data_IF_902224459535
#
_entry.id   IF_902224459535
#
_cell.length_a   1.000
_cell.length_b   1.000
_cell.length_c   1.000
_cell.angle_alpha   90.00
_cell.angle_beta   90.00
_cell.angle_gamma   90.00
#
_symmetry.space_group_name_H-M   'P 1'
#
loop_
_entity.id
_entity.type
_entity.pdbx_description
1 polymer ?
#
# COMPACT_ATOMS: atom_id res chain seq x y z
N UNK A 1 -0.03 -29.14 -53.35
CA UNK A 1 0.34 -29.03 -51.70
C UNK A 1 1.42 -29.35 -50.73
N UNK A 2 1.61 -27.73 -50.15
CA UNK A 2 2.50 -26.96 -49.83
C UNK A 2 2.41 -27.54 -47.94
N UNK A 3 3.51 -27.78 -47.71
CA UNK A 3 3.91 -28.12 -46.53
C UNK A 3 3.74 -26.78 -45.56
N UNK A 4 3.12 -26.30 -44.79
CA UNK A 4 3.59 -25.55 -43.44
C UNK A 4 4.32 -26.28 -42.06
N UNK A 5 5.15 -25.63 -41.66
CA UNK A 5 6.28 -25.57 -41.06
C UNK A 5 5.92 -23.86 -39.79
N UNK A 6 5.22 -24.87 -39.38
CA UNK A 6 4.59 -23.97 -37.95
C UNK A 6 6.23 -23.79 -37.11
N UNK A 7 6.47 -22.40 -37.70
CA UNK A 7 7.36 -21.29 -36.56
C UNK A 7 6.96 -21.49 -35.04
N UNK A 8 7.69 -21.59 -34.35
CA UNK A 8 7.29 -21.94 -32.53
C UNK A 8 6.98 -20.30 -32.13
N UNK A 9 6.11 -19.58 -32.00
CA UNK A 9 5.99 -18.57 -31.59
C UNK A 9 7.07 -17.18 -31.21
N UNK A 10 7.25 -16.52 -31.97
CA UNK A 10 8.40 -15.92 -31.56
C UNK A 10 7.72 -14.13 -30.44
N UNK A 11 6.78 -14.68 -29.94
CA UNK A 11 5.86 -13.29 -29.45
C UNK A 11 5.90 -13.32 -28.17
N UNK A 12 6.59 -14.07 -26.88
CA UNK A 12 6.58 -14.26 -25.98
C UNK A 12 6.93 -13.30 -25.26
N UNK A 13 7.80 -12.54 -25.52
CA UNK A 13 8.47 -11.66 -24.90
C UNK A 13 9.02 -10.34 -25.19
N UNK A 14 8.27 -9.57 -25.25
CA UNK A 14 7.84 -7.86 -25.55
C UNK A 14 8.15 -7.23 -24.44
N UNK A 15 9.49 -7.49 -23.98
CA UNK A 15 9.77 -6.09 -22.45
C UNK A 15 9.61 -5.03 -23.23
N UNK A 16 8.49 -3.73 -22.88
CA UNK A 16 8.10 -2.41 -22.55
C UNK A 16 8.75 -2.72 -21.20
N UNK A 17 9.70 -1.02 -21.59
CA UNK A 17 10.56 -0.50 -19.85
C UNK A 17 9.48 -0.22 -19.13
N UNK A 18 9.07 -0.87 -18.29
CA UNK A 18 8.36 -0.50 -16.90
C UNK A 18 9.03 -0.26 -16.05
N UNK A 19 9.74 1.00 -16.25
CA UNK A 19 10.26 2.09 -14.73
C UNK A 19 9.15 2.31 -13.81
N UNK A 20 8.91 2.27 -12.85
CA UNK A 20 8.23 2.83 -11.48
C UNK A 20 6.48 2.37 -11.91
N UNK A 21 6.32 1.46 -10.82
CA UNK A 21 4.56 1.48 -10.48
C UNK A 21 4.39 1.21 -8.97
N UNK A 22 5.56 1.02 -8.12
CA UNK A 22 5.12 0.58 -6.66
C UNK A 22 5.85 1.95 -5.77
N UNK A 23 6.65 2.73 -6.20
CA UNK A 23 7.68 3.41 -5.28
C UNK A 23 6.75 4.65 -5.41
N UNK A 24 5.77 4.83 -6.34
CA UNK A 24 4.60 6.10 -6.22
C UNK A 24 3.57 5.86 -5.52
N UNK A 25 3.47 4.60 -5.16
CA UNK A 25 1.89 4.38 -4.97
C UNK A 25 1.95 4.45 -2.92
N UNK A 26 3.18 3.44 -2.36
CA UNK A 26 2.96 3.86 -0.81
C UNK A 26 3.51 5.56 -0.27
N UNK A 27 4.09 5.77 -1.76
CA UNK A 27 4.32 7.46 -1.25
C UNK A 27 3.15 8.65 -1.61
N UNK A 28 2.31 8.09 -2.52
CA UNK A 28 0.99 9.00 -2.67
C UNK A 28 0.61 9.13 -1.96
N UNK A 29 -0.51 7.65 -1.25
CA UNK A 29 -0.96 7.28 -0.32
C UNK A 29 -0.80 7.78 0.93
N UNK A 30 0.43 7.93 1.49
CA UNK A 30 0.85 8.50 2.29
C UNK A 30 0.88 9.81 2.43
N UNK A 31 1.46 10.49 1.30
CA UNK A 31 1.03 11.97 0.92
C UNK A 31 -0.53 12.38 1.01
N UNK A 32 -0.94 12.12 0.74
CA UNK A 32 -2.80 12.07 1.08
C UNK A 32 -2.82 11.85 2.26
N UNK A 33 -2.72 11.01 3.05
CA UNK A 33 -3.50 10.74 4.86
C UNK A 33 -2.38 12.15 5.34
N UNK A 34 -0.86 11.97 4.51
CA UNK A 34 -0.20 12.78 5.36
C UNK A 34 -0.54 14.50 5.13
N UNK A 35 -0.95 14.84 3.88
CA UNK A 35 -1.37 16.27 3.99
C UNK A 35 -2.59 16.37 4.23
N UNK A 36 -3.32 15.55 4.83
CA UNK A 36 -4.85 15.34 5.49
C UNK A 36 -4.35 15.86 7.31
N UNK A 37 -3.37 15.02 7.59
CA UNK A 37 -2.85 15.79 9.08
C UNK A 37 -1.81 16.55 9.01
N UNK A 38 -0.84 17.06 8.11
CA UNK A 38 0.68 17.64 7.63
C UNK A 38 -0.53 18.99 7.47
N UNK A 39 -0.67 19.91 8.70
CA UNK A 39 -0.36 21.03 8.52
C UNK A 39 1.17 20.61 8.99
N UNK A 40 2.20 20.95 7.87
CA UNK A 40 3.70 21.38 8.19
C UNK A 40 3.98 21.82 9.93
N UNK A 41 5.35 21.70 9.75
CA UNK A 41 5.65 22.21 11.26
C UNK A 41 4.91 23.81 11.82
N UNK A 42 4.09 23.74 12.66
CA UNK A 42 3.65 24.25 13.23
C UNK A 42 4.33 25.81 13.88
N UNK A 43 5.17 26.66 12.60
CA UNK A 43 5.03 27.90 12.70
C UNK A 43 3.88 28.61 13.65
N UNK A 44 4.74 28.84 14.87
CA UNK A 44 3.52 29.45 15.55
C UNK A 44 2.98 30.84 15.49
N UNK A 45 1.58 30.86 14.65
CA UNK A 45 1.08 32.24 14.21
C UNK A 45 -0.13 31.91 14.16
N UNK A 46 -1.26 32.17 14.83
CA UNK A 46 -2.47 32.38 15.09
C UNK A 46 -3.51 31.27 14.88
N UNK A 47 -4.56 31.32 15.78
CA UNK A 47 -5.58 29.89 16.41
C UNK A 47 -6.23 30.09 14.73
N UNK A 48 -6.01 29.27 14.04
CA UNK A 48 -7.05 28.60 12.54
C UNK A 48 -8.24 29.02 12.82
N UNK A 49 -9.22 29.55 12.26
CA UNK A 49 -10.67 30.10 12.71
C UNK A 49 -10.69 28.76 11.86
N UNK A 50 -11.44 27.76 12.28
CA UNK A 50 -12.12 26.66 11.79
C UNK A 50 -13.72 27.17 11.61
N UNK A 51 -13.73 26.86 10.12
CA UNK A 51 -15.44 27.57 9.72
C UNK A 51 -16.12 25.97 9.69
N UNK A 52 -17.39 26.59 10.81
CA UNK A 52 -17.69 25.05 10.43
C UNK A 52 -19.59 25.45 10.33
N UNK A 53 -20.00 24.73 9.36
CA UNK A 53 -21.37 24.58 8.97
C UNK A 53 -22.28 23.43 8.44
N UNK A 54 -23.68 23.57 8.34
CA UNK A 54 -24.25 22.70 8.29
C UNK A 54 -24.92 22.15 9.67
N UNK A 55 -24.05 22.57 10.58
CA UNK A 55 -25.09 22.42 12.07
C UNK A 55 -26.52 22.37 12.32
N UNK A 56 -27.42 21.84 12.06
CA UNK A 56 -28.64 21.89 12.67
C UNK A 56 -28.76 21.97 14.57
N UNK A 57 -28.11 21.39 15.43
CA UNK A 57 -27.92 21.53 16.68
C UNK A 57 -26.69 21.66 17.20
N UNK A 58 -26.07 22.68 17.69
CA UNK A 58 -25.11 22.26 18.57
C UNK A 58 -24.85 22.78 20.43
N UNK A 59 -24.52 21.81 20.59
CA UNK A 59 -24.46 22.04 22.21
C UNK A 59 -23.29 22.41 22.55
N UNK A 60 -22.78 22.95 24.03
CA UNK A 60 -21.46 23.76 24.60
C UNK A 60 -21.74 23.36 26.07
N UNK A 61 -21.04 22.76 26.23
CA UNK A 61 -20.89 21.96 27.95
C UNK A 61 -19.18 22.68 28.60
N UNK A 62 -19.54 23.95 28.93
CA UNK A 62 -18.61 24.52 29.80
C UNK A 62 -18.21 23.70 30.66
N UNK A 63 -18.57 23.04 31.41
CA UNK A 63 -18.44 22.31 33.14
C UNK A 63 -17.64 21.28 32.47
N UNK A 64 -17.32 20.78 31.54
CA UNK A 64 -17.14 19.50 30.97
C UNK A 64 -15.87 19.78 29.84
N UNK A 65 -16.18 20.86 29.37
CA UNK A 65 -15.58 21.21 27.88
C UNK A 65 -15.67 20.33 26.82
N UNK A 66 -16.97 20.04 26.75
CA UNK A 66 -17.54 19.13 25.40
C UNK A 66 -18.07 19.81 24.42
N UNK A 67 -18.16 19.48 23.18
CA UNK A 67 -18.39 20.61 22.65
C UNK A 67 -19.45 19.68 21.62
N UNK A 68 -20.48 19.56 21.19
CA UNK A 68 -21.22 18.43 20.35
C UNK A 68 -22.26 19.35 18.95
N UNK A 69 -21.93 18.55 18.13
CA UNK A 69 -22.46 19.11 16.70
C UNK A 69 -23.06 18.19 16.20
N UNK A 70 -24.34 18.30 15.64
CA UNK A 70 -25.16 17.63 14.49
C UNK A 70 -25.66 18.08 13.52
N UNK A 71 -25.68 17.40 12.47
CA UNK A 71 -26.22 17.92 11.28
C UNK A 71 -26.25 17.06 10.06
N UNK A 72 -27.28 17.22 8.81
CA UNK A 72 -26.49 15.92 7.84
C UNK A 72 -25.78 16.83 6.66
N UNK A 73 -24.87 17.11 6.13
CA UNK A 73 -23.64 17.02 7.61
C UNK A 73 -23.50 18.28 8.01
N UNK A 74 -22.82 18.22 9.36
CA UNK A 74 -21.85 18.50 9.65
C UNK A 74 -20.57 19.28 8.87
N UNK A 75 -20.20 20.28 8.69
CA UNK A 75 -19.06 20.48 7.68
C UNK A 75 -18.09 21.48 8.41
N UNK A 76 -16.85 20.82 8.61
CA UNK A 76 -15.79 21.67 8.95
C UNK A 76 -14.52 21.86 8.05
N UNK A 77 -14.38 22.88 7.83
CA UNK A 77 -13.54 23.41 6.99
C UNK A 77 -12.29 23.73 7.88
N UNK A 78 -10.77 23.74 6.91
CA UNK A 78 -9.76 24.09 7.27
C UNK A 78 -9.21 24.18 6.19
N UNK A 79 -8.63 25.42 5.66
CA UNK A 79 -8.42 26.08 4.46
C UNK A 79 -8.52 25.32 2.61
N UNK A 80 -8.25 24.48 2.39
CA UNK A 80 -9.09 23.75 0.96
C UNK A 80 -9.50 22.40 1.48
N UNK A 81 -9.23 21.85 2.43
CA UNK A 81 -9.79 20.86 3.48
C UNK A 81 -10.97 20.88 4.17
N UNK A 82 -11.84 19.35 3.79
CA UNK A 82 -13.52 19.44 3.80
C UNK A 82 -13.41 18.10 4.70
N UNK A 83 -13.74 18.37 6.29
CA UNK A 83 -14.47 17.06 6.65
C UNK A 83 -16.05 17.38 6.70
N UNK A 84 -16.93 16.24 6.56
CA UNK A 84 -18.22 16.17 6.68
C UNK A 84 -18.61 15.21 7.72
N UNK A 85 -19.24 15.26 8.19
CA UNK A 85 -19.68 14.08 8.66
C UNK A 85 -20.85 14.10 9.66
N UNK A 86 -22.39 13.50 9.81
CA UNK A 86 -23.24 13.70 10.47
C UNK A 86 -23.35 14.13 12.06
N UNK A 87 -22.32 13.62 12.88
CA UNK A 87 -22.02 13.98 14.42
C UNK A 87 -20.25 14.26 14.45
N UNK A 88 -20.15 15.76 15.29
CA UNK A 88 -18.63 15.94 15.70
C UNK A 88 -18.84 16.32 16.90
N UNK A 89 -18.01 15.32 17.64
CA UNK A 89 -17.70 15.93 19.16
C UNK A 89 -15.86 16.47 19.24
N UNK A 90 -16.16 17.54 20.18
CA UNK A 90 -14.93 17.63 20.34
C UNK A 90 -14.40 17.84 21.73
N UNK A 91 -13.57 17.54 22.41
CA UNK A 91 -13.35 17.41 23.95
C UNK A 91 -12.19 18.15 23.86
N UNK A 92 -12.30 19.69 24.50
CA UNK A 92 -11.12 20.60 24.67
C UNK A 92 -10.31 20.07 26.13
N UNK A 93 -10.61 19.59 26.96
CA UNK A 93 -9.51 18.84 27.96
C UNK A 93 -8.56 17.81 27.58
N UNK A 94 -9.20 17.18 27.04
CA UNK A 94 -8.35 16.04 26.37
C UNK A 94 -7.42 16.33 24.87
N UNK A 95 -8.34 17.14 23.99
CA UNK A 95 -7.94 17.90 23.06
C UNK A 95 -8.51 16.45 21.70
N UNK A 96 -9.53 16.14 21.94
CA UNK A 96 -9.69 14.90 21.32
C UNK A 96 -10.57 15.42 20.22
N UNK A 97 -10.94 14.78 18.96
CA UNK A 97 -12.18 15.36 17.94
C UNK A 97 -12.48 14.10 17.40
N UNK A 98 -14.16 13.46 17.54
CA UNK A 98 -14.38 12.21 17.05
C UNK A 98 -15.44 12.62 16.02
N UNK A 99 -15.28 12.36 14.86
CA UNK A 99 -16.59 12.39 13.99
C UNK A 99 -17.20 11.48 13.64
N UNK A 100 -18.67 11.35 13.19
CA UNK A 100 -19.02 9.60 13.31
C UNK A 100 -20.19 9.69 12.03
N UNK A 101 -20.90 8.08 12.16
CA UNK A 101 -21.87 8.28 11.61
C UNK A 101 -21.98 8.47 9.84
N UNK A 102 -20.63 8.31 9.41
CA UNK A 102 -20.26 8.54 7.85
C UNK A 102 -19.24 9.74 7.77
N UNK A 103 -17.85 9.60 7.97
CA UNK A 103 -17.27 10.60 7.99
C UNK A 103 -16.89 10.56 6.27
N UNK A 104 -16.71 11.83 5.49
CA UNK A 104 -15.81 11.93 4.74
C UNK A 104 -14.94 13.09 4.89
N UNK A 105 -13.83 12.82 4.30
CA UNK A 105 -12.53 13.65 4.22
C UNK A 105 -11.80 14.09 3.12
N UNK A 106 -11.22 15.15 2.91
CA UNK A 106 -10.52 14.92 1.81
C UNK A 106 -10.99 16.30 0.76
N UNK A 107 -10.53 16.32 -0.43
CA UNK A 107 -10.56 17.24 -1.30
C UNK A 107 -10.71 16.72 -2.77
N UNK A 108 -10.87 17.16 -4.37
CA UNK A 108 -10.73 17.13 -5.72
C UNK A 108 -9.77 15.75 -5.52
N UNK A 109 -8.71 15.90 -5.47
CA UNK A 109 -7.58 14.88 -5.28
C UNK A 109 -7.60 13.58 -4.28
N UNK A 110 -8.09 13.90 -3.11
CA UNK A 110 -8.33 12.62 -2.20
C UNK A 110 -9.41 12.53 -1.59
N UNK A 111 -10.17 11.38 -1.32
CA UNK A 111 -11.12 11.77 -0.74
C UNK A 111 -10.95 10.49 0.40
N UNK A 112 -11.20 10.53 1.42
CA UNK A 112 -11.51 9.38 2.74
C UNK A 112 -12.58 9.50 2.82
N UNK A 113 -13.01 8.33 3.18
CA UNK A 113 -14.11 8.09 4.14
C UNK A 113 -14.65 6.50 5.14
N UNK A 114 -15.26 6.73 6.35
CA UNK A 114 -14.96 5.87 7.54
C UNK A 114 -15.93 6.55 7.85
N UNK A 115 -16.82 5.22 8.50
CA UNK A 115 -17.88 5.43 9.48
C UNK A 115 -17.22 6.10 10.88
N UNK A 116 -16.06 6.25 11.60
CA UNK A 116 -15.62 7.17 12.56
C UNK A 116 -14.18 7.28 12.31
N UNK A 117 -14.07 8.53 12.73
CA UNK A 117 -12.64 8.93 12.90
C UNK A 117 -12.61 9.74 14.07
N UNK A 118 -11.72 8.66 14.84
CA UNK A 118 -10.88 9.91 16.07
C UNK A 118 -9.62 10.39 16.04
N UNK A 119 -9.54 11.31 16.11
CA UNK A 119 -8.12 12.77 16.32
C UNK A 119 -8.01 13.03 17.80
N UNK A 120 -6.31 12.29 18.49
CA UNK A 120 -5.76 12.88 19.49
C UNK A 120 -4.89 14.30 19.30
N UNK A 121 -5.34 15.38 19.09
CA UNK A 121 -4.60 16.75 18.71
C UNK A 121 -3.42 16.46 19.60
N UNK A 122 -2.69 16.37 20.59
CA UNK A 122 -1.71 16.61 21.54
C UNK A 122 -0.71 15.28 21.22
N UNK A 123 -1.31 14.52 20.71
CA UNK A 123 -0.33 12.77 20.32
C UNK A 123 -0.29 13.20 18.61
N UNK A 124 -0.78 14.14 17.75
CA UNK A 124 -0.49 14.29 16.54
C UNK A 124 -0.98 12.59 15.67
N UNK A 125 -2.33 12.20 16.77
CA UNK A 125 -2.35 10.83 15.98
C UNK A 125 -3.99 10.64 15.76
N UNK A 126 -4.32 10.04 14.39
CA UNK A 126 -5.44 9.90 14.11
C UNK A 126 -5.98 8.63 13.72
N UNK A 127 -7.17 7.96 14.14
CA UNK A 127 -7.50 6.77 14.15
C UNK A 127 -8.95 6.77 13.22
N UNK A 128 -9.59 5.94 12.15
CA UNK A 128 -10.61 5.80 11.17
C UNK A 128 -10.96 4.58 11.16
N UNK A 129 -12.06 3.93 11.77
CA UNK A 129 -12.89 2.56 11.59
C UNK A 129 -13.89 2.41 10.96
N UNK A 130 -14.30 1.14 10.50
CA UNK A 130 -15.54 1.19 10.23
C UNK A 130 -15.67 0.98 8.64
N UNK A 131 -15.00 0.11 8.04
CA UNK A 131 -14.71 0.52 6.23
C UNK A 131 -14.35 1.67 5.93
N UNK A 132 -12.74 1.85 5.92
CA UNK A 132 -11.85 3.23 5.66
C UNK A 132 -11.81 2.91 4.26
N UNK A 133 -12.37 3.70 3.12
CA UNK A 133 -11.71 3.93 2.01
C UNK A 133 -10.79 5.10 1.63
N UNK A 134 -9.74 4.88 0.82
CA UNK A 134 -8.80 6.23 0.64
C UNK A 134 -8.57 6.22 -0.35
N UNK A 135 -8.84 7.17 -1.81
CA UNK A 135 -8.85 7.55 -3.09
C UNK A 135 -7.97 8.37 -3.26
N UNK A 136 -7.01 8.41 -3.62
CA UNK A 136 -6.61 9.30 -4.94
C UNK A 136 -6.14 9.35 -6.26
N UNK A 137 -6.53 10.39 -6.64
CA UNK A 137 -7.40 10.68 -7.83
C UNK A 137 -6.16 11.77 -8.56
N UNK A 138 -4.89 11.29 -8.35
CA UNK A 138 -3.74 12.36 -8.86
C UNK A 138 -3.52 11.65 -9.93
N UNK A 139 -2.30 11.98 -10.80
CA UNK A 139 -1.37 11.68 -11.89
C UNK A 139 -1.45 10.06 -11.81
N UNK A 140 -1.49 9.44 -11.25
CA UNK A 140 -1.05 8.06 -10.07
C UNK A 140 -2.27 7.45 -9.39
N UNK A 141 -3.55 7.14 -9.73
CA UNK A 141 -4.46 6.86 -9.04
C UNK A 141 -4.28 5.65 -8.05
N UNK A 142 -4.58 5.63 -6.91
CA UNK A 142 -4.71 4.95 -5.71
C UNK A 142 -5.70 4.59 -4.76
N UNK A 143 -5.88 3.27 -4.26
CA UNK A 143 -6.91 3.21 -3.81
C UNK A 143 -6.66 2.22 -2.71
N UNK A 144 -6.60 2.65 -1.46
CA UNK A 144 -6.67 1.73 0.12
C UNK A 144 -8.12 1.73 0.55
N UNK A 145 -8.37 0.67 1.17
CA UNK A 145 -9.56 -0.17 1.97
C UNK A 145 -8.64 -1.33 2.82
N UNK A 146 -9.51 -0.79 3.80
CA UNK A 146 -9.02 -1.10 5.39
C UNK A 146 -10.27 -1.03 6.29
N UNK A 147 -10.29 -1.94 7.32
CA UNK A 147 -11.33 -1.76 8.30
C UNK A 147 -10.92 -0.98 9.35
N UNK A 148 -9.46 -0.41 9.56
CA UNK A 148 -9.40 0.48 10.31
C UNK A 148 -7.82 1.23 9.56
N UNK A 149 -7.64 2.22 9.81
CA UNK A 149 -6.26 3.30 9.47
C UNK A 149 -5.83 4.29 10.59
N UNK A 150 -4.87 3.78 10.64
CA UNK A 150 -3.97 4.76 11.85
C UNK A 150 -3.28 5.53 11.35
N UNK A 151 -2.99 6.81 11.87
CA UNK A 151 -2.02 7.79 11.34
C UNK A 151 -1.29 8.16 12.49
N UNK A 152 -0.27 8.39 12.16
CA UNK A 152 1.00 9.04 13.59
C UNK A 152 1.81 10.05 12.89
N UNK A 153 1.64 11.40 12.79
CA UNK A 153 2.18 12.24 12.07
C UNK A 153 3.42 12.44 12.48
N UNK A 154 3.69 12.72 13.82
CA UNK A 154 5.07 12.64 13.99
C UNK A 154 6.23 12.18 13.56
N UNK A 155 5.49 10.72 13.53
CA UNK A 155 6.38 9.58 13.44
C UNK A 155 6.62 9.13 11.68
N UNK A 156 5.37 10.47 11.01
CA UNK A 156 5.42 10.28 9.20
C UNK A 156 4.47 8.87 9.08
N UNK A 157 3.92 8.16 9.80
CA UNK A 157 3.59 6.66 9.92
C UNK A 157 2.10 6.40 9.49
N UNK A 158 1.83 5.70 8.59
CA UNK A 158 0.59 4.99 8.04
C UNK A 158 0.48 3.39 8.58
N UNK A 159 -0.60 2.95 9.14
CA UNK A 159 -1.23 1.59 9.52
C UNK A 159 -2.20 1.60 9.31
N UNK A 160 -2.96 0.50 7.86
CA UNK A 160 -3.87 0.33 7.50
C UNK A 160 -3.72 -1.33 7.83
N UNK A 161 -4.98 -1.86 8.42
CA UNK A 161 -5.43 -3.08 8.83
C UNK A 161 -6.76 -3.58 8.72
N UNK A 162 -6.97 -5.08 8.66
CA UNK A 162 -8.07 -5.73 9.09
C UNK A 162 -8.62 -5.71 7.27
N UNK A 163 -7.72 -7.14 6.89
CA UNK A 163 -7.77 -6.88 5.19
C UNK A 163 -7.51 -5.74 4.27
N UNK A 164 -6.51 -5.26 4.83
CA UNK A 164 -5.79 -3.92 4.40
C UNK A 164 -5.40 -4.56 2.85
N UNK A 165 -6.18 -3.15 1.58
CA UNK A 165 -6.00 -3.59 0.23
C UNK A 165 -5.26 -2.24 -0.29
N UNK A 166 -4.25 -2.36 -0.64
CA UNK A 166 -3.86 -1.28 -1.80
C UNK A 166 -3.92 -1.52 -3.34
N UNK A 167 -4.38 -0.79 -4.02
CA UNK A 167 -4.53 -0.98 -5.34
C UNK A 167 -4.08 0.62 -6.02
N UNK A 168 -3.13 0.40 -7.53
CA UNK A 168 -2.74 0.89 -8.23
C UNK A 168 -2.36 1.04 -9.41
N UNK A 169 -3.59 1.21 -10.36
CA UNK A 169 -3.68 1.18 -11.76
C UNK A 169 -4.30 -0.52 -11.72
N UNK A 170 -3.27 -1.08 -12.75
CA UNK A 170 -3.16 -2.76 -12.49
C UNK A 170 -2.57 -3.45 -11.52
N UNK A 171 -2.49 -3.04 -10.69
CA UNK A 171 -1.03 -3.42 -9.56
C UNK A 171 -2.37 -3.20 -8.41
N UNK A 172 -1.95 -4.36 -7.38
CA UNK A 172 -2.48 -4.37 -6.30
C UNK A 172 -1.72 -5.27 -5.18
N UNK A 173 -1.91 -5.08 -3.62
CA UNK A 173 -1.14 -5.82 -2.71
C UNK A 173 -2.71 -5.49 -1.47
N UNK A 174 -2.87 -7.23 -1.21
CA UNK A 174 -3.67 -7.06 -0.06
C UNK A 174 -2.90 -8.04 0.61
N UNK A 175 -3.68 -8.08 2.28
CA UNK A 175 -2.72 -8.73 3.62
C UNK A 175 -3.45 -8.20 4.72
N UNK A 176 -3.00 -8.46 5.74
CA UNK A 176 -3.77 -8.00 7.48
C UNK A 176 -3.76 -6.93 7.44
N UNK A 177 -2.36 -6.53 7.16
CA UNK A 177 -2.04 -4.96 7.95
C UNK A 177 -0.62 -4.71 6.81
N UNK A 178 -1.03 -3.45 6.24
CA UNK A 178 0.04 -2.26 5.32
C UNK A 178 0.58 -1.71 6.07
N UNK A 179 1.98 -1.16 6.80
CA UNK A 179 2.51 -0.27 7.76
C UNK A 179 3.16 0.42 6.06
N UNK A 180 3.04 1.85 6.20
CA UNK A 180 3.73 2.78 5.45
C UNK A 180 4.91 3.82 6.36
N UNK A 181 6.23 3.89 6.32
CA UNK A 181 7.14 4.57 7.17
C UNK A 181 7.13 5.73 5.93
N UNK A 182 7.51 7.59 5.80
CA UNK A 182 7.39 8.11 5.19
C UNK A 182 8.71 8.47 4.89
N UNK A 183 9.01 8.69 6.58
CA UNK A 183 10.82 9.30 6.29
C UNK A 183 11.69 8.03 6.13
N UNK A 184 11.58 6.72 6.52
CA UNK A 184 12.35 5.85 6.08
C UNK A 184 12.08 5.41 4.36
N UNK A 185 10.83 5.97 3.81
CA UNK A 185 10.53 5.76 2.51
C UNK A 185 10.43 3.71 2.69
N UNK A 186 9.64 3.45 3.42
CA UNK A 186 9.29 1.65 4.06
C UNK A 186 8.35 1.44 4.16
N UNK A 187 8.10 0.52 2.75
CA UNK A 187 6.50 -0.39 3.37
C UNK A 187 6.50 -1.77 3.82
N UNK A 188 5.68 -2.12 5.09
CA UNK A 188 5.42 -3.36 5.40
C UNK A 188 4.09 -3.77 4.78
N UNK A 189 3.99 -5.16 4.03
CA UNK A 189 2.91 -5.86 4.55
C UNK A 189 2.98 -6.87 4.69
N UNK A 190 2.24 -7.46 6.19
CA UNK A 190 2.26 -8.53 6.58
C UNK A 190 0.80 -9.23 6.86
N UNK A 191 1.11 -10.57 7.17
CA UNK A 191 0.10 -11.61 7.27
C UNK A 191 -0.96 -11.44 5.55
N UNK A 192 -0.93 -12.96 5.38
CA UNK A 192 -1.31 -13.65 4.14
C UNK A 192 -0.96 -12.68 3.13
N UNK A 193 0.01 -12.19 2.96
CA UNK A 193 0.49 -11.39 1.43
C UNK A 193 0.03 -11.75 0.38
N UNK A 194 -0.44 -10.96 -0.29
CA UNK A 194 -0.96 -11.25 -1.59
C UNK A 194 -0.93 -10.19 -2.91
N UNK A 195 0.48 -9.97 -3.94
CA UNK A 195 0.44 -8.59 -4.44
C UNK A 195 0.20 -9.09 -6.03
N UNK A 196 -0.51 -8.48 -6.82
CA UNK A 196 -0.92 -8.97 -8.16
C UNK A 196 -0.06 -7.65 -8.97
N UNK A 197 0.48 -7.73 -10.06
CA UNK A 197 1.16 -7.17 -11.10
C UNK A 197 0.11 -7.42 -12.87
N UNK A 198 1.00 -6.74 -13.66
CA UNK A 198 0.58 -7.03 -15.15
C UNK A 198 2.00 -8.05 -15.43
N UNK A 199 2.54 -8.53 -14.81
CA UNK A 199 3.66 -8.89 -14.65
C UNK A 199 3.75 -10.23 -13.91
N UNK A 200 2.80 -10.45 -13.29
CA UNK A 200 3.29 -11.68 -12.05
C UNK A 200 2.37 -11.15 -10.98
N UNK A 201 2.59 -12.57 -9.77
CA UNK A 201 2.21 -12.81 -8.91
C UNK A 201 2.91 -13.18 -8.08
N UNK A 202 2.75 -12.52 -6.31
CA UNK A 202 3.43 -12.84 -5.31
C UNK A 202 2.63 -13.17 -4.33
N UNK A 203 2.79 -14.39 -3.47
CA UNK A 203 2.62 -14.99 -2.08
C UNK A 203 3.70 -14.63 -1.19
N UNK A 204 3.19 -14.07 -0.24
CA UNK A 204 4.46 -14.24 1.08
C UNK A 204 3.59 -14.15 2.66
N UNK A 205 4.26 -14.40 3.81
CA UNK A 205 3.62 -14.25 4.93
C UNK A 205 4.10 -12.74 5.19
N UNK A 206 5.33 -11.87 5.21
CA UNK A 206 5.21 -10.33 5.19
C UNK A 206 6.28 -10.06 3.55
N UNK A 207 6.30 -9.26 3.22
CA UNK A 207 6.44 -8.36 1.93
C UNK A 207 6.91 -7.06 2.83
N UNK A 208 8.33 -6.85 2.39
CA UNK A 208 8.66 -5.65 2.92
C UNK A 208 9.37 -4.52 1.57
N UNK A 209 8.97 -3.17 1.60
CA UNK A 209 9.34 -2.77 0.36
C UNK A 209 10.50 -1.59 0.88
N UNK A 210 12.08 -1.47 0.41
CA UNK A 210 12.53 0.04 0.50
C UNK A 210 12.32 0.68 -0.42
N UNK A 211 11.73 1.62 -0.53
CA UNK A 211 11.49 1.96 -1.88
C UNK A 211 12.59 3.30 -2.45
N UNK A 212 13.68 3.61 -1.43
CA UNK A 212 14.69 4.52 -1.76
C UNK A 212 15.78 3.80 -2.70
N UNK A 213 15.69 1.82 -2.51
CA UNK A 213 16.42 1.39 -3.78
C UNK A 213 15.96 0.51 -4.51
N UNK A 214 14.33 0.77 -4.43
CA UNK A 214 13.56 -0.48 -5.39
C UNK A 214 13.80 -1.94 -5.00
N UNK A 215 14.05 -1.92 -3.83
CA UNK A 215 14.19 -3.43 -3.29
C UNK A 215 13.11 -3.97 -2.54
N UNK A 216 12.48 -5.55 -2.85
CA UNK A 216 11.65 -5.76 -2.14
C UNK A 216 12.01 -7.17 -1.95
N UNK A 217 11.68 -7.27 -0.27
CA UNK A 217 12.25 -8.48 0.28
C UNK A 217 10.72 -9.69 0.67
N UNK A 218 10.37 -10.41 0.74
CA UNK A 218 9.79 -11.23 0.81
C UNK A 218 9.89 -12.36 1.75
N UNK A 219 9.34 -12.58 2.80
CA UNK A 219 9.44 -13.52 4.01
C UNK A 219 8.34 -14.58 4.06
N UNK A 220 8.91 -16.18 4.62
CA UNK A 220 7.75 -16.73 4.74
C UNK A 220 6.71 -17.89 3.74
N UNK A 221 6.83 -18.59 3.23
CA UNK A 221 5.96 -19.18 2.08
C UNK A 221 5.70 -18.50 0.77
N UNK A 222 6.85 -18.14 0.36
CA UNK A 222 7.02 -17.33 -0.54
C UNK A 222 6.59 -18.00 -1.60
N UNK A 223 5.63 -17.41 -2.52
CA UNK A 223 5.34 -18.03 -4.05
C UNK A 223 5.92 -17.01 -5.08
N UNK A 224 6.01 -16.81 -6.32
CA UNK A 224 6.24 -16.01 -7.46
C UNK A 224 5.80 -16.82 -8.51
N UNK A 225 4.79 -16.10 -9.27
CA UNK A 225 4.47 -16.61 -10.69
C UNK A 225 4.83 -15.43 -11.32
N UNK A 226 5.26 -15.84 -13.21
CA UNK A 226 5.08 -14.88 -13.97
C UNK A 226 5.81 -15.95 -15.28
N UNK A 227 4.30 -15.54 -16.06
CA UNK A 227 4.34 -16.26 -17.23
C UNK A 227 4.45 -17.68 -17.43
N UNK A 228 5.51 -18.48 -17.44
CA UNK A 228 5.58 -20.17 -17.33
C UNK A 228 6.44 -20.23 -16.04
N UNK A 229 6.40 -18.69 -15.20
CA UNK A 229 8.05 -19.20 -14.22
C UNK A 229 6.99 -19.47 -12.67
N UNK A 230 7.38 -20.34 -12.28
CA UNK A 230 7.11 -20.48 -11.03
C UNK A 230 8.08 -21.02 -9.89
N UNK A 231 7.97 -20.12 -8.78
CA UNK A 231 9.39 -20.17 -7.69
C UNK A 231 8.82 -19.95 -6.54
N UNK A 232 8.67 -21.22 -5.43
CA UNK A 232 8.69 -21.25 -4.15
C UNK A 232 10.02 -21.38 -3.23
N UNK A 233 9.89 -20.58 -1.85
CA UNK A 233 10.97 -20.12 -1.44
C UNK A 233 10.71 -19.90 0.08
N UNK A 234 11.55 -19.90 0.85
CA UNK A 234 11.42 -19.25 2.34
C UNK A 234 11.45 -17.89 2.44
N UNK A 235 12.60 -17.23 1.63
CA UNK A 235 12.70 -16.05 1.27
C UNK A 235 13.03 -15.28 -0.09
N UNK A 236 12.80 -14.42 -0.18
CA UNK A 236 13.37 -13.45 -1.29
C UNK A 236 13.39 -12.10 -1.48
N UNK A 237 14.49 -11.70 -2.36
CA UNK A 237 15.59 -10.35 -2.29
C UNK A 237 14.77 -10.17 -3.97
N UNK A 238 13.97 -9.08 -4.24
CA UNK A 238 13.48 -8.50 -5.76
C UNK A 238 14.57 -7.27 -6.05
N UNK A 239 15.22 -6.66 -6.55
CA UNK A 239 15.90 -5.54 -6.85
C UNK A 239 15.75 -5.36 -8.46
N UNK A 240 14.69 -4.59 -8.08
CA UNK A 240 14.10 -3.76 -9.48
C UNK A 240 15.03 -3.00 -10.66
N UNK A 241 16.11 -2.25 -10.03
CA UNK A 241 17.12 -1.81 -10.78
C UNK A 241 17.93 -2.66 -11.08
N UNK A 242 17.80 -3.57 -10.89
CA UNK A 242 19.28 -4.75 -11.10
C UNK A 242 18.25 -5.52 -12.35
N UNK A 243 16.92 -5.64 -11.78
CA UNK A 243 16.04 -6.37 -12.82
C UNK A 243 16.53 -8.10 -12.35
N UNK A 244 16.88 -8.36 -10.74
CA UNK A 244 17.36 -9.05 -10.77
C UNK A 244 16.34 -10.16 -9.35
N UNK A 245 15.82 -11.18 -9.54
CA UNK A 245 15.54 -12.09 -8.09
C UNK A 245 16.23 -13.01 -7.66
N UNK A 246 16.12 -12.97 -6.41
CA UNK A 246 16.82 -13.81 -5.98
C UNK A 246 16.08 -15.02 -4.71
N UNK A 247 16.25 -16.07 -5.01
CA UNK A 247 15.12 -16.75 -3.98
C UNK A 247 15.86 -17.80 -2.96
N UNK A 248 16.18 -18.28 -1.81
CA UNK A 248 16.85 -18.89 -1.04
C UNK A 248 15.58 -19.65 0.09
N UNK A 249 16.59 -20.76 0.65
CA UNK A 249 15.88 -21.42 2.12
C UNK A 249 14.90 -22.31 1.31
N UNK A 250 15.57 -23.23 0.70
CA UNK A 250 15.05 -24.63 -0.06
C UNK A 250 14.03 -24.25 -1.43
N UNK A 251 15.33 -23.24 -2.40
CA UNK A 251 14.30 -22.36 -3.21
C UNK A 251 13.62 -23.36 -4.50
N UNK A 252 12.73 -23.49 -4.98
CA UNK A 252 12.43 -24.64 -5.75
C UNK A 252 11.73 -23.49 -6.83
N UNK A 253 12.37 -23.79 -8.55
CA UNK A 253 11.65 -22.78 -9.52
C UNK A 253 11.65 -23.86 -10.97
N UNK A 254 10.03 -23.75 -11.15
CA UNK A 254 9.75 -24.46 -12.47
C UNK A 254 9.77 -23.32 -13.31
N UNK A 255 10.86 -23.74 -14.62
CA UNK A 255 11.08 -22.93 -16.36
C UNK A 255 9.65 -23.76 -17.18
N UNK A 256 8.74 -23.39 -16.76
CA UNK A 256 7.55 -24.70 -17.87
C UNK A 256 7.44 -25.82 -17.47
N UNK A 257 8.62 -26.71 -18.55
CA UNK A 257 8.50 -28.33 -18.36
C UNK A 257 10.20 -28.35 -17.60
N UNK A 258 10.83 -27.57 -17.45
CA UNK A 258 11.98 -27.90 -16.28
C UNK A 258 11.75 -27.07 -14.91
N UNK A 259 12.93 -28.19 -14.04
CA UNK A 259 12.67 -27.78 -12.35
C UNK A 259 13.68 -27.70 -11.63
N UNK A 260 14.25 -26.68 -11.55
CA UNK A 260 15.70 -26.39 -10.46
C UNK A 260 15.54 -26.39 -8.90
N UNK A 261 16.16 -27.19 -8.21
CA UNK A 261 15.62 -26.83 -6.78
C UNK A 261 17.32 -26.53 -6.02
N UNK A 262 17.31 -25.92 -5.62
CA UNK A 262 19.18 -25.21 -4.70
C UNK A 262 18.75 -24.64 -3.45
N UNK A 263 19.66 -24.11 -2.47
CA UNK A 263 19.17 -23.56 -1.25
C UNK A 263 19.20 -22.05 -1.51
N UNK A 264 20.10 -21.60 -2.67
CA UNK A 264 20.03 -20.27 -3.59
C UNK A 264 19.67 -20.52 -5.03
N UNK A 265 18.68 -19.97 -5.10
CA UNK A 265 18.20 -19.53 -6.82
C UNK A 265 18.48 -18.05 -7.26
N UNK A 266 19.17 -17.65 -7.79
CA UNK A 266 19.16 -15.88 -8.85
C UNK A 266 18.62 -15.87 -9.92
N UNK A 267 17.83 -15.36 -10.19
CA UNK A 267 17.21 -15.21 -11.74
C UNK A 267 17.68 -13.81 -12.06
N UNK A 268 18.41 -13.63 -12.91
CA UNK A 268 18.54 -12.14 -13.84
C UNK A 268 17.34 -11.96 -15.01
N UNK A 269 16.63 -11.35 -14.86
CA UNK A 269 15.29 -11.32 -16.03
C UNK A 269 16.02 -10.74 -17.41
N UNK A 270 17.00 -9.68 -17.04
CA UNK A 270 17.61 -8.92 -18.01
C UNK A 270 18.65 -9.99 -18.81
N UNK A 271 19.65 -10.26 -18.43
CA UNK A 271 20.34 -11.64 -19.13
C UNK A 271 19.29 -12.56 -19.26
N UNK A 272 18.49 -13.18 -18.73
CA UNK A 272 17.53 -13.86 -18.86
C UNK A 272 18.16 -15.32 -18.51
N UNK A 273 19.18 -15.48 -17.18
CA UNK A 273 19.98 -16.02 -16.98
C UNK A 273 19.29 -16.85 -15.10
N UNK A 274 19.65 -18.27 -15.02
CA UNK A 274 19.51 -18.49 -13.98
C UNK A 274 20.47 -19.06 -13.27
N UNK A 275 20.80 -18.73 -12.01
CA UNK A 275 22.55 -19.43 -11.70
C UNK A 275 21.48 -20.24 -9.92
N UNK A 276 21.83 -21.77 -10.36
CA UNK A 276 21.15 -22.11 -8.71
C UNK A 276 22.55 -22.68 -7.96
N UNK A 277 22.66 -22.05 -6.67
CA UNK A 277 23.94 -22.95 -6.46
C UNK A 277 23.31 -23.44 -4.32
N UNK A 278 24.46 -24.03 -3.60
CA UNK A 278 24.46 -24.28 -2.51
C UNK A 278 24.40 -26.20 -2.84
N UNK A 279 23.17 -27.03 -3.53
CA UNK A 279 23.40 -28.36 -3.89
C UNK A 279 22.12 -28.41 -5.05
N UNK A 280 22.93 -27.20 -6.44
CA UNK A 280 21.52 -27.84 -7.17
C UNK A 280 20.97 -29.14 -7.65
N UNK A 281 19.77 -29.16 -7.88
CA UNK A 281 19.07 -30.35 -8.73
C UNK A 281 18.43 -29.63 -9.95
N UNK A 282 18.44 -30.08 -11.03
CA UNK A 282 17.59 -29.33 -12.01
C UNK A 282 17.17 -30.79 -12.72
N UNK A 283 16.07 -31.00 -12.95
CA UNK A 283 15.16 -31.62 -14.26
C UNK A 283 14.99 -30.96 -15.09
N UNK A 284 15.47 -31.02 -16.20
CA UNK A 284 15.58 -30.09 -17.63
C UNK A 284 15.49 -31.27 -18.62
N UNK A 285 14.44 -30.71 -19.76
CA UNK A 285 14.31 -31.80 -20.63
C UNK A 285 14.72 -30.63 -21.99
N UNK A 286 16.05 -31.27 -22.26
CA UNK A 286 16.85 -30.40 -23.36
C UNK A 286 15.54 -30.26 -24.75
N UNK A 287 16.05 -29.40 -26.02
CA UNK A 287 15.42 -29.61 -27.04
C UNK A 287 15.92 -30.55 -27.57
N UNK A 288 14.95 -31.38 -28.49
CA UNK A 288 15.73 -32.64 -30.00
C UNK A 288 16.70 -31.56 -30.74
N UNK A 289 17.78 -32.16 -30.62
CA UNK A 289 19.02 -31.64 -31.32
C UNK A 289 18.46 -31.13 -32.96
#
# INVERSE_FOLDING_TARGET
MSRSTGSPSKDMWRLRSLRNRFEVALVTLAWALVAAAATGPATAQQPLQLDVTGATRVEFNDSVGVWELYGNPVTVRRGLVVLKAPAVRYNAKDQIVIASSGVSYGDQMLIASAGTVTVWLREGRAVAENDVQVAYRGVDPVDLRAARVELLQEQRSLIASGAARLARGSSAITADQIEYDHAARRAVAAGAVQARTPDGRLGADRVEAQLATEEFIADGHVVVTRDTVEGHAAHAVFRQQAGQVELSGDALVHLGRNMVQAQVITIDLRARRVTATGRPHLVGYPAAP
#
